data_IF_505345464951
#
_entry.id   IF_505345464951
#
_cell.length_a   1.000
_cell.length_b   1.000
_cell.length_c   1.000
_cell.angle_alpha   90.00
_cell.angle_beta   90.00
_cell.angle_gamma   90.00
#
_symmetry.space_group_name_H-M   'P 1'
#
loop_
_entity.id
_entity.type
_entity.pdbx_description
1 polymer ?
#
# COMPACT_ATOMS: atom_id res chain seq x y z
N UNK A 1 0.54 36.44 -60.98
CA UNK A 1 -0.27 36.79 -59.74
C UNK A 1 -0.31 35.09 -59.52
N UNK A 2 0.04 35.00 -58.32
CA UNK A 2 -0.01 33.16 -57.97
C UNK A 2 -1.30 32.72 -56.95
N UNK A 3 -2.83 32.16 -57.19
CA UNK A 3 -3.28 31.80 -56.37
C UNK A 3 -3.12 30.52 -55.75
N UNK A 4 -2.95 30.71 -54.20
CA UNK A 4 -2.85 29.80 -53.09
C UNK A 4 -3.37 28.34 -53.71
N UNK A 5 -2.31 27.52 -52.82
CA UNK A 5 -2.58 25.88 -52.57
C UNK A 5 -3.16 26.10 -51.20
N UNK A 6 -4.08 25.12 -51.19
CA UNK A 6 -4.92 24.85 -49.86
C UNK A 6 -3.89 23.67 -49.24
N UNK A 7 -3.42 23.47 -48.23
CA UNK A 7 -2.73 23.13 -47.47
C UNK A 7 -3.57 21.87 -46.61
N UNK A 8 -4.02 21.02 -46.61
CA UNK A 8 -4.40 20.17 -45.77
C UNK A 8 -3.65 19.46 -45.00
N UNK A 9 -3.68 19.88 -43.61
CA UNK A 9 -3.14 19.45 -42.28
C UNK A 9 -3.76 18.58 -41.62
N UNK A 10 -3.31 16.89 -42.06
CA UNK A 10 -3.73 15.89 -41.43
C UNK A 10 -3.09 16.22 -39.88
N UNK A 11 -3.85 16.26 -38.57
CA UNK A 11 -3.96 16.40 -37.16
C UNK A 11 -3.68 14.54 -36.93
N UNK A 12 -3.20 13.73 -36.75
CA UNK A 12 -3.50 12.40 -36.29
C UNK A 12 -2.83 12.44 -34.51
N UNK A 13 -4.27 12.77 -34.02
CA UNK A 13 -4.04 12.78 -32.31
C UNK A 13 -3.90 11.10 -32.25
N UNK A 14 -2.89 11.07 -31.69
CA UNK A 14 -2.62 9.46 -31.12
C UNK A 14 -2.83 9.62 -29.23
N UNK A 15 -3.48 8.95 -29.20
CA UNK A 15 -4.16 9.28 -27.71
C UNK A 15 -3.45 8.43 -27.45
N UNK A 16 -2.44 8.44 -26.49
CA UNK A 16 -1.72 7.39 -25.35
C UNK A 16 -2.40 7.40 -24.28
N UNK A 17 -3.31 6.31 -24.22
CA UNK A 17 -3.70 6.31 -23.08
C UNK A 17 -2.88 5.20 -21.99
N UNK A 18 -2.10 6.40 -20.83
CA UNK A 18 -1.08 6.29 -19.94
C UNK A 18 -1.90 5.54 -19.03
N UNK A 19 -2.21 4.02 -18.56
CA UNK A 19 -2.63 3.67 -17.76
C UNK A 19 -1.46 4.11 -16.79
N UNK A 20 -1.73 4.58 -15.42
CA UNK A 20 -1.47 4.89 -14.30
C UNK A 20 -0.14 3.74 -14.23
N UNK A 21 1.02 4.03 -13.70
CA UNK A 21 2.29 2.90 -13.81
C UNK A 21 2.23 2.40 -12.15
N UNK A 22 1.43 1.04 -12.03
CA UNK A 22 1.53 0.22 -10.74
C UNK A 22 3.03 -0.16 -10.56
N UNK A 23 3.50 -0.08 -9.57
CA UNK A 23 4.86 -0.82 -9.11
C UNK A 23 3.99 -2.29 -8.51
N UNK A 24 5.18 -3.31 -8.49
CA UNK A 24 4.86 -4.63 -8.25
C UNK A 24 4.46 -4.67 -6.52
N UNK A 25 3.76 -4.95 -5.89
CA UNK A 25 3.08 -5.62 -4.69
C UNK A 25 4.93 -5.81 -3.73
N UNK A 26 5.46 -6.60 -4.44
CA UNK A 26 6.22 -7.65 -3.60
C UNK A 26 7.92 -6.67 -3.63
N UNK A 27 7.86 -5.14 -4.41
CA UNK A 27 8.88 -4.39 -4.02
C UNK A 27 8.64 -3.35 -2.91
N UNK A 28 8.60 -4.36 -1.51
CA UNK A 28 8.32 -3.54 -0.05
C UNK A 28 9.62 -2.74 0.13
N UNK A 29 9.62 -1.66 0.54
CA UNK A 29 10.84 -1.20 1.66
C UNK A 29 11.56 -1.90 2.52
N UNK A 30 11.92 -3.21 2.09
CA UNK A 30 12.47 -3.97 2.64
C UNK A 30 13.68 -3.09 4.10
N UNK A 31 14.19 -2.37 3.59
CA UNK A 31 15.40 -1.22 4.26
C UNK A 31 14.88 -1.22 5.63
N UNK A 32 13.42 -0.07 5.12
CA UNK A 32 12.45 0.12 6.08
C UNK A 32 12.34 -0.08 7.44
N UNK A 33 11.72 -1.77 6.66
CA UNK A 33 11.35 -2.37 7.69
C UNK A 33 11.93 -3.03 8.51
N UNK A 34 13.33 -3.31 8.00
CA UNK A 34 14.40 -4.21 8.87
C UNK A 34 14.55 -2.67 10.49
N UNK A 35 15.08 -1.65 9.54
CA UNK A 35 15.38 -0.31 11.00
C UNK A 35 14.28 -0.47 11.95
N UNK A 36 12.98 -0.53 11.21
CA UNK A 36 11.92 -0.74 12.16
C UNK A 36 11.74 -1.97 13.32
N UNK A 37 11.99 -3.43 12.91
CA UNK A 37 12.68 -4.48 13.53
C UNK A 37 13.29 -3.87 14.32
N UNK A 38 14.78 -3.86 13.96
CA UNK A 38 15.53 -3.19 15.26
C UNK A 38 15.46 -2.49 16.07
N UNK A 39 14.52 -1.33 15.42
CA UNK A 39 14.44 -0.37 16.90
C UNK A 39 13.31 -1.18 17.81
N UNK A 40 12.70 -2.45 17.25
CA UNK A 40 11.65 -2.61 18.74
C UNK A 40 12.33 -3.50 19.41
N UNK A 41 13.56 -3.80 19.54
CA UNK A 41 14.48 -4.52 20.25
C UNK A 41 16.04 -3.97 20.73
N UNK A 42 16.05 -2.69 20.69
CA UNK A 42 17.14 -1.41 20.98
C UNK A 42 16.73 -0.83 22.55
N UNK A 43 17.38 -1.63 23.76
CA UNK A 43 17.04 -1.11 24.63
C UNK A 43 17.46 0.53 25.10
N UNK A 44 17.79 1.49 23.93
CA UNK A 44 18.52 2.85 23.96
C UNK A 44 16.82 3.31 23.55
N UNK A 45 16.46 4.40 24.16
CA UNK A 45 15.19 4.99 23.46
C UNK A 45 15.36 6.13 22.81
N UNK A 46 16.59 6.66 22.86
CA UNK A 46 17.16 7.62 22.21
C UNK A 46 17.82 7.32 20.70
N UNK A 47 18.53 5.67 20.63
CA UNK A 47 18.67 4.79 19.64
C UNK A 47 17.79 4.73 18.68
N UNK A 48 16.38 3.96 19.89
CA UNK A 48 15.40 3.74 18.51
C UNK A 48 14.40 4.64 17.90
N UNK A 49 14.39 5.70 18.77
CA UNK A 49 13.81 7.24 17.86
C UNK A 49 14.59 7.30 16.46
N UNK A 50 16.06 7.53 16.64
CA UNK A 50 16.84 7.81 15.83
C UNK A 50 16.76 7.22 14.88
N UNK A 51 16.93 5.56 14.70
CA UNK A 51 16.42 4.18 13.78
C UNK A 51 15.00 5.05 13.08
N UNK A 52 14.27 4.44 13.90
CA UNK A 52 12.65 4.95 13.44
C UNK A 52 12.35 5.96 12.94
N UNK A 53 12.78 7.41 13.01
CA UNK A 53 13.19 8.08 11.96
C UNK A 53 14.10 8.36 10.70
N UNK A 54 14.71 7.24 10.62
CA UNK A 54 15.63 6.96 9.21
C UNK A 54 14.32 5.86 8.98
N UNK A 55 13.77 4.93 9.24
CA UNK A 55 12.79 3.99 8.62
C UNK A 55 11.74 4.32 7.96
N UNK A 56 11.13 5.98 9.40
CA UNK A 56 10.17 6.87 8.67
C UNK A 56 10.62 8.00 7.12
N UNK A 57 12.03 8.12 7.03
CA UNK A 57 12.61 9.14 5.48
C UNK A 57 12.30 8.19 4.67
N UNK A 58 12.45 6.81 5.08
CA UNK A 58 12.47 6.04 3.76
C UNK A 58 10.87 5.58 3.52
N UNK A 59 9.85 5.19 4.43
CA UNK A 59 8.43 4.72 4.36
C UNK A 59 7.47 6.31 3.40
N UNK A 60 8.61 7.38 3.79
CA UNK A 60 7.30 8.78 3.09
C UNK A 60 7.64 8.91 1.83
N UNK A 61 8.98 8.26 1.58
CA UNK A 61 9.52 8.33 -0.26
C UNK A 61 8.65 6.80 -0.60
N UNK A 62 8.43 6.11 -0.02
CA UNK A 62 7.42 4.97 -0.37
C UNK A 62 6.41 5.17 -0.89
N UNK A 63 5.65 5.27 0.30
CA UNK A 63 4.25 5.08 0.24
C UNK A 63 3.45 6.52 0.53
N UNK A 64 3.58 7.10 -0.64
CA UNK A 64 3.88 8.87 -1.51
C UNK A 64 2.08 8.31 -1.52
N UNK A 65 0.80 9.52 -1.45
CA UNK A 65 -0.20 9.28 -2.01
C UNK A 65 -0.34 8.87 -3.18
N UNK A 66 -1.37 8.55 -3.68
CA UNK A 66 -1.66 8.76 -5.46
C UNK A 66 -0.77 7.09 -5.91
N UNK A 67 0.11 7.34 -5.39
CA UNK A 67 1.38 5.91 -6.06
C UNK A 67 0.46 4.41 -5.52
N UNK A 68 0.10 3.56 -6.60
CA UNK A 68 -0.60 2.66 -6.67
C UNK A 68 0.18 1.23 -6.60
N UNK A 69 0.01 0.30 -6.32
CA UNK A 69 0.43 -1.17 -6.10
C UNK A 69 -0.26 -2.31 -6.29
N UNK A 70 0.39 -2.98 -7.12
CA UNK A 70 -0.22 -4.06 -8.10
C UNK A 70 -0.01 -5.38 -7.56
N UNK A 71 -0.39 -7.00 -6.86
CA UNK A 71 -0.24 -8.11 -6.72
C UNK A 71 -0.06 -8.91 -8.15
N UNK A 72 0.69 -9.91 -7.93
CA UNK A 72 0.75 -11.09 -8.98
C UNK A 72 0.38 -12.11 -8.34
N UNK A 73 0.87 -13.51 -8.91
CA UNK A 73 0.24 -14.85 -8.07
C UNK A 73 1.67 -15.18 -7.71
N UNK A 74 2.62 -14.56 -7.10
CA UNK A 74 3.89 -14.83 -5.98
C UNK A 74 3.36 -14.03 -4.92
N UNK A 75 2.86 -12.79 -5.18
CA UNK A 75 2.76 -11.61 -3.69
C UNK A 75 0.98 -11.37 -4.18
N UNK A 76 0.13 -11.84 -3.27
CA UNK A 76 -1.70 -11.53 -3.48
C UNK A 76 -1.77 -10.78 -2.07
N UNK A 77 -2.53 -10.01 -1.89
CA UNK A 77 -3.43 -9.85 -0.53
C UNK A 77 -4.07 -10.66 -0.47
N UNK A 78 -4.30 -10.85 1.12
CA UNK A 78 -4.93 -11.75 2.10
C UNK A 78 -5.80 -10.69 2.98
N UNK A 79 -7.16 -11.43 2.76
CA UNK A 79 -8.19 -10.67 4.12
C UNK A 79 -7.80 -11.48 5.17
N UNK A 80 -7.11 -10.20 6.20
CA UNK A 80 -6.91 -10.70 7.54
C UNK A 80 -7.84 -11.16 8.78
N UNK A 81 -8.07 -11.69 9.64
CA UNK A 81 -8.59 -11.93 10.90
C UNK A 81 -7.27 -11.90 11.87
N UNK A 82 -7.52 -10.88 12.97
CA UNK A 82 -8.95 -10.76 13.82
C UNK A 82 -9.05 -9.22 14.07
N UNK A 83 -7.98 -8.71 13.50
CA UNK A 83 -7.60 -7.42 14.66
C UNK A 83 -8.19 -6.14 13.69
N UNK A 84 -8.54 -5.91 12.28
CA UNK A 84 -9.42 -5.06 11.97
C UNK A 84 -10.23 -5.53 10.56
N UNK A 85 -11.25 -4.24 10.83
CA UNK A 85 -12.36 -3.89 9.15
C UNK A 85 -11.35 -3.79 7.97
N UNK A 86 -12.15 -4.11 7.01
CA UNK A 86 -11.31 -3.35 5.57
C UNK A 86 -9.75 -3.79 5.78
N UNK A 87 -8.70 -4.33 6.08
CA UNK A 87 -7.64 -4.41 6.34
C UNK A 87 -7.34 -5.96 5.54
N UNK A 88 -5.80 -5.54 4.50
CA UNK A 88 -5.47 -6.69 3.98
C UNK A 88 -3.66 -6.72 4.13
N UNK A 89 -3.52 -8.21 4.12
CA UNK A 89 -2.00 -7.62 4.37
C UNK A 89 -1.32 -8.42 3.19
N UNK A 90 -0.04 -8.94 2.77
CA UNK A 90 0.27 -9.48 1.52
C UNK A 90 1.07 -10.94 1.93
N UNK A 91 0.70 -11.85 1.37
CA UNK A 91 0.89 -13.49 1.26
C UNK A 91 2.31 -13.42 1.35
N UNK A 92 3.58 -12.92 0.54
CA UNK A 92 4.83 -12.52 0.55
C UNK A 92 5.58 -11.87 1.43
N UNK A 93 5.02 -11.07 2.47
CA UNK A 93 5.34 -10.41 3.96
C UNK A 93 5.19 -11.51 5.07
N UNK A 94 6.12 -11.43 5.50
CA UNK A 94 7.77 -11.25 5.77
C UNK A 94 8.41 -11.69 4.38
N UNK A 95 9.19 -11.08 3.74
CA UNK A 95 9.59 -11.81 3.11
C UNK A 95 11.19 -12.92 3.85
N UNK A 96 11.63 -13.71 2.72
CA UNK A 96 12.85 -14.29 3.40
C UNK A 96 14.20 -13.03 3.99
N UNK A 97 14.47 -12.63 2.84
CA UNK A 97 15.47 -11.43 2.75
C UNK A 97 15.00 -10.54 4.08
N UNK A 98 13.85 -9.93 4.01
CA UNK A 98 13.47 -9.09 5.55
C UNK A 98 14.24 -9.75 6.65
N UNK A 99 13.57 -10.94 7.01
CA UNK A 99 14.06 -11.98 7.78
C UNK A 99 15.70 -12.22 8.03
N UNK A 100 16.22 -12.12 7.14
CA UNK A 100 17.79 -12.59 7.42
C UNK A 100 18.46 -11.57 7.61
N UNK A 101 17.78 -9.82 7.35
CA UNK A 101 18.55 -8.81 7.48
C UNK A 101 18.23 -8.13 9.19
N UNK A 102 17.51 -8.81 9.92
CA UNK A 102 16.74 -8.00 11.09
C UNK A 102 18.08 -8.79 12.45
N UNK A 103 17.96 -8.41 13.43
CA UNK A 103 18.49 -8.55 14.85
C UNK A 103 18.25 -9.34 15.50
N UNK A 104 18.95 -10.35 16.15
CA UNK A 104 18.58 -11.42 16.45
C UNK A 104 17.33 -11.17 17.67
N UNK A 105 16.45 -11.81 17.36
CA UNK A 105 15.26 -11.42 18.56
C UNK A 105 14.24 -10.25 18.20
N UNK A 106 14.60 -9.50 17.29
CA UNK A 106 13.79 -9.04 16.05
C UNK A 106 12.43 -9.13 15.74
N UNK A 107 11.96 -8.67 15.03
CA UNK A 107 10.62 -9.04 14.23
C UNK A 107 10.30 -7.92 13.63
N UNK A 108 9.92 -8.09 12.38
CA UNK A 108 9.01 -7.42 11.29
C UNK A 108 8.03 -6.86 11.60
N UNK A 109 7.67 -5.50 11.15
CA UNK A 109 6.16 -4.88 11.82
C UNK A 109 5.12 -5.64 10.97
N UNK A 110 4.04 -6.02 11.78
CA UNK A 110 2.60 -6.41 10.92
C UNK A 110 2.37 -5.23 10.59
N UNK A 111 2.51 -5.42 8.96
CA UNK A 111 2.10 -4.27 7.86
C UNK A 111 0.78 -4.87 6.99
N UNK A 112 0.07 -4.17 7.45
CA UNK A 112 -1.60 -3.86 6.66
C UNK A 112 -1.68 -2.84 6.01
N UNK A 113 -2.82 -2.92 5.06
CA UNK A 113 -3.20 -1.98 3.88
C UNK A 113 -4.76 -2.05 4.63
N UNK A 114 -5.11 -0.84 4.76
CA UNK A 114 -6.17 -0.81 5.52
C UNK A 114 -6.95 0.23 4.70
N UNK A 115 -8.00 0.20 4.09
CA UNK A 115 -9.06 0.83 3.23
C UNK A 115 -9.84 1.08 3.80
N UNK A 116 -11.22 2.24 3.28
CA UNK A 116 -12.20 2.71 3.96
C UNK A 116 -13.03 2.74 3.21
N UNK A 117 -14.31 2.79 3.52
CA UNK A 117 -15.55 2.51 2.95
C UNK A 117 -16.33 3.66 3.24
N UNK A 118 -17.45 4.04 2.50
CA UNK A 118 -18.59 5.33 2.98
C UNK A 118 -18.99 4.79 4.07
N UNK A 119 -19.58 3.15 4.11
CA UNK A 119 -19.98 3.13 5.75
C UNK A 119 -19.27 2.76 7.09
N UNK A 120 -18.02 2.90 6.42
CA UNK A 120 -16.68 2.31 7.61
C UNK A 120 -15.52 3.75 7.53
N UNK A 121 -15.85 4.47 7.29
CA UNK A 121 -15.05 5.92 7.37
C UNK A 121 -14.15 6.26 8.05
N UNK A 122 -12.41 6.79 8.36
CA UNK A 122 -11.98 7.61 9.41
C UNK A 122 -11.95 8.93 9.18
N UNK A 123 -12.09 9.49 10.25
CA UNK A 123 -11.82 11.12 10.21
C UNK A 123 -10.55 11.66 9.41
N UNK A 124 -10.91 12.25 8.37
CA UNK A 124 -9.59 12.87 7.56
C UNK A 124 -9.28 12.04 6.77
N UNK A 125 -9.91 11.02 5.98
CA UNK A 125 -10.34 10.36 4.92
C UNK A 125 -11.37 11.33 3.93
N UNK A 126 -10.92 11.68 2.60
CA UNK A 126 -11.66 12.46 1.90
C UNK A 126 -12.78 11.14 1.36
N UNK A 127 -14.13 11.88 0.98
CA UNK A 127 -15.10 10.88 0.34
C UNK A 127 -14.03 10.79 -1.77
N UNK A 128 -13.52 11.04 -1.95
CA UNK A 128 -13.00 10.58 -3.09
C UNK A 128 -12.35 9.61 -2.60
N UNK A 129 -11.93 9.45 -1.67
CA UNK A 129 -11.02 8.12 -1.56
C UNK A 129 -11.16 7.15 -0.90
N UNK A 130 -12.88 6.97 -0.49
CA UNK A 130 -13.20 5.53 -0.41
C UNK A 130 -12.85 4.56 -1.22
N UNK A 131 -12.75 3.84 -1.30
CA UNK A 131 -13.19 2.39 -2.03
C UNK A 131 -14.45 2.16 -2.35
N UNK A 132 -14.66 1.90 -3.97
CA UNK A 132 -15.93 1.68 -4.85
C UNK A 132 -16.88 0.70 -3.78
N UNK A 133 -18.38 0.63 -3.83
CA UNK A 133 -18.90 -0.25 -3.36
C UNK A 133 -18.47 -1.44 -3.43
N UNK A 134 -18.39 -2.19 -5.16
CA UNK A 134 -17.99 -3.53 -5.52
C UNK A 134 -16.72 -4.12 -4.78
N UNK A 135 -16.20 -3.41 -4.98
CA UNK A 135 -14.44 -4.21 -4.42
C UNK A 135 -14.81 -4.48 -2.74
N UNK A 136 -15.50 -2.83 -2.04
CA UNK A 136 -15.66 -3.58 -0.61
C UNK A 136 -17.09 -4.51 -0.34
N UNK A 137 -17.70 -4.41 -0.80
CA UNK A 137 -18.56 -6.01 -1.21
C UNK A 137 -17.77 -7.25 -1.19
N UNK A 138 -16.79 -7.47 -2.69
CA UNK A 138 -16.32 -8.29 -2.33
C UNK A 138 -15.49 -8.96 -1.45
N UNK A 139 -14.76 -7.91 -0.48
CA UNK A 139 -13.83 -8.38 0.55
C UNK A 139 -14.86 -8.54 1.77
N UNK A 140 -16.07 -7.74 1.55
CA UNK A 140 -17.09 -8.39 3.07
C UNK A 140 -17.77 -9.32 2.89
N UNK A 141 -17.80 -9.88 2.14
CA UNK A 141 -18.72 -11.42 0.88
C UNK A 141 -17.58 -12.58 1.18
N UNK A 142 -16.33 -11.98 1.04
CA UNK A 142 -15.30 -13.13 1.14
C UNK A 142 -14.83 -13.75 2.82
N UNK A 143 -14.79 -15.38 2.56
CA UNK A 143 -13.86 -15.53 4.02
C UNK A 143 -12.95 -14.70 4.72
N UNK A 144 -12.51 -15.42 6.14
CA UNK A 144 -11.01 -14.80 6.30
C UNK A 144 -10.35 -15.62 5.41
N UNK A 145 -8.74 -15.02 5.49
CA UNK A 145 -7.53 -16.02 4.67
C UNK A 145 -7.96 -16.17 3.20
N UNK A 146 -9.02 -14.98 2.61
CA UNK A 146 -9.02 -15.04 1.14
C UNK A 146 -7.99 -13.95 0.58
N UNK A 147 -7.47 -14.94 -0.40
CA UNK A 147 -5.90 -14.28 -1.19
C UNK A 147 -7.09 -13.39 -2.55
N UNK A 148 -6.87 -12.46 -2.51
CA UNK A 148 -7.40 -11.70 -4.48
C UNK A 148 -5.59 -11.23 -4.48
N UNK A 149 -6.16 -11.09 -6.13
CA UNK A 149 -5.54 -10.48 -7.01
C UNK A 149 -6.22 -8.88 -7.04
N UNK A 150 -4.87 -7.94 -7.47
CA UNK A 150 -5.36 -6.71 -7.22
C UNK A 150 -4.51 -5.58 -7.43
N UNK A 151 -5.25 -4.26 -7.16
CA UNK A 151 -4.29 -3.44 -6.85
C UNK A 151 -5.16 -2.29 -5.76
N UNK A 152 -4.31 -1.25 -5.44
CA UNK A 152 -4.75 -0.42 -3.90
C UNK A 152 -3.64 0.69 -4.64
N UNK A 153 -4.39 2.11 -4.36
CA UNK A 153 -3.74 3.52 -4.29
C UNK A 153 -3.60 3.77 -2.82
N UNK A 154 -2.23 4.31 -2.52
CA UNK A 154 -2.07 5.05 -1.04
C UNK A 154 -2.65 6.11 -1.13
N UNK A 155 -3.34 6.56 0.08
CA UNK A 155 -4.50 7.89 0.48
C UNK A 155 -3.40 8.67 1.23
N UNK A 156 -3.61 9.95 1.25
CA UNK A 156 -3.45 10.84 2.21
C UNK A 156 -4.15 10.89 3.26
N UNK A 157 -2.98 10.79 4.56
CA UNK A 157 -3.83 10.85 6.09
C UNK A 157 -3.14 11.70 6.96
N UNK A 158 -3.55 12.76 6.95
CA UNK A 158 -2.97 13.82 7.81
C UNK A 158 -2.40 13.92 9.18
N UNK A 159 -3.53 12.89 10.32
CA UNK A 159 -3.11 12.77 11.28
C UNK A 159 -1.99 11.71 11.79
N UNK A 160 -1.54 10.96 10.48
CA UNK A 160 -0.49 9.99 10.03
C UNK A 160 0.95 10.19 11.07
N UNK A 161 1.66 9.31 11.10
CA UNK A 161 3.21 9.31 11.28
C UNK A 161 4.07 9.50 9.74
N UNK A 162 2.73 9.35 8.70
CA UNK A 162 4.05 9.82 7.46
C UNK A 162 2.62 10.18 6.41
N UNK A 163 2.57 10.39 5.27
CA UNK A 163 2.24 11.49 4.57
C UNK A 163 0.41 10.13 4.32
N UNK A 164 0.58 8.47 4.48
CA UNK A 164 -0.47 7.86 4.26
C UNK A 164 -0.39 6.72 5.14
N UNK A 165 0.08 6.80 6.11
CA UNK A 165 0.68 5.60 7.51
C UNK A 165 0.52 6.17 8.82
N UNK A 166 0.16 4.98 9.48
CA UNK A 166 0.70 5.01 10.58
C UNK A 166 1.63 4.21 11.45
N UNK A 167 2.23 4.31 12.96
CA UNK A 167 3.06 2.98 12.69
C UNK A 167 3.22 3.00 14.15
N UNK A 168 2.39 2.12 15.15
CA UNK A 168 1.75 1.95 16.24
C UNK A 168 2.53 0.89 17.15
N UNK A 169 3.80 1.65 17.67
CA UNK A 169 5.03 1.46 18.11
C UNK A 169 4.47 -0.19 19.53
N UNK A 170 3.43 0.58 20.30
CA UNK A 170 2.91 -0.61 21.31
C UNK A 170 2.07 -2.18 20.91
N UNK A 171 2.00 -2.25 19.66
CA UNK A 171 1.49 -3.12 18.48
C UNK A 171 2.69 -3.22 18.01
N UNK A 172 3.53 -3.29 17.67
CA UNK A 172 4.44 -3.31 16.10
C UNK A 172 3.55 -3.20 15.18
N UNK A 173 2.56 -2.42 14.26
CA UNK A 173 1.66 -1.92 13.61
C UNK A 173 2.19 -0.75 12.46
N UNK A 174 2.58 -1.40 11.16
CA UNK A 174 2.48 -0.55 10.09
C UNK A 174 1.31 -0.13 9.92
N UNK A 175 0.33 0.67 9.63
CA UNK A 175 -0.82 0.45 8.90
C UNK A 175 -1.32 1.59 7.43
N UNK A 176 -0.77 1.33 6.36
CA UNK A 176 -0.84 1.97 5.48
C UNK A 176 -2.33 1.76 4.70
N UNK A 177 -2.52 3.40 4.55
CA UNK A 177 -3.61 4.10 4.08
C UNK A 177 -4.37 3.77 2.62
N UNK A 178 -5.01 3.05 1.79
CA UNK A 178 -5.20 2.91 0.50
C UNK A 178 -6.92 3.29 0.30
N UNK A 179 -6.95 3.22 -0.83
CA UNK A 179 -8.15 2.78 -1.52
C UNK A 179 -8.09 1.36 -2.55
N UNK A 180 -8.83 0.86 -2.63
CA UNK A 180 -9.10 -0.47 -3.72
C UNK A 180 -9.49 -0.25 -4.76
N UNK A 181 -8.48 -0.29 -6.11
CA UNK A 181 -8.81 0.04 -7.26
C UNK A 181 -9.29 -0.91 -7.71
N UNK A 182 -8.80 -2.22 -7.48
CA UNK A 182 -9.00 -3.78 -7.91
C UNK A 182 -8.91 -4.78 -7.09
N UNK A 183 -10.08 -5.68 -6.89
CA UNK A 183 -9.97 -6.89 -5.84
C UNK A 183 -10.29 -8.03 -6.62
N UNK A 184 -10.24 -8.77 -6.99
CA UNK A 184 -10.41 -10.41 -7.29
C UNK A 184 -9.76 -11.61 -6.64
N UNK A 185 -10.58 -12.30 -6.21
CA UNK A 185 -10.52 -13.63 -4.99
C UNK A 185 -10.43 -14.57 -5.92
N UNK A 186 -8.93 -14.78 -5.47
CA UNK A 186 -8.24 -16.20 -6.23
C UNK A 186 -9.10 -17.68 -4.99
N UNK A 187 -9.51 -18.77 -5.92
CA UNK A 187 -10.44 -20.03 -5.78
C UNK A 187 -8.66 -20.27 -4.92
N UNK A 188 -9.22 -21.00 -3.89
CA UNK A 188 -7.65 -21.97 -3.08
C UNK A 188 -7.73 -23.29 -4.00
N UNK A 189 -6.80 -23.69 -4.19
CA UNK A 189 -6.11 -24.71 -5.29
C UNK A 189 -6.63 -25.90 -4.28
#
# INVERSE_FOLDING_TARGET
>A
MKTSAVRISLLCILTLILGAPYSPACDLPEQALALIADASVDPCPLCRKHTLNKAFAILNKWFMPGKSIQTDQTCRFVKTTPCGDNELSLSCYPSDALIASIDAGAVPPRLVFRFHAVHKHLVGIADTDYTNAANAARYTESGPDTAFEGSIRFIAYRYGDGPSYNYFEQTHRLVIHCTVERLIPVKPE
#
